data_IF_142423653357
#
_entry.id   IF_142423653357
#
_cell.length_a   1.000
_cell.length_b   1.000
_cell.length_c   1.000
_cell.angle_alpha   90.00
_cell.angle_beta   90.00
_cell.angle_gamma   90.00
#
_symmetry.space_group_name_H-M   'P 1'
#
loop_
_entity.id
_entity.type
_entity.pdbx_description
1 polymer ?
#
# COMPACT_ATOMS: atom_id res chain seq x y z
N UNK A 1 13.65 10.92 37.85
CA UNK A 1 14.47 11.05 36.48
C UNK A 1 13.57 10.25 35.41
N UNK A 2 13.57 10.97 34.17
CA UNK A 2 13.12 10.99 32.97
C UNK A 2 13.99 9.31 32.77
N UNK A 3 13.08 7.85 32.52
CA UNK A 3 13.96 6.54 31.67
C UNK A 3 14.10 6.91 30.50
N UNK A 4 14.97 6.75 30.31
CA UNK A 4 15.35 6.68 28.74
C UNK A 4 15.41 5.42 28.42
N UNK A 5 14.86 5.71 27.09
CA UNK A 5 15.03 4.42 26.28
C UNK A 5 16.49 3.64 25.76
N UNK A 6 16.88 4.00 26.15
CA UNK A 6 18.56 2.82 26.46
C UNK A 6 18.41 1.67 28.00
N UNK A 7 17.92 2.94 29.08
CA UNK A 7 17.17 2.19 30.39
C UNK A 7 16.50 1.59 30.15
N UNK A 8 15.20 1.52 29.65
CA UNK A 8 14.40 0.48 29.49
C UNK A 8 15.00 -0.33 28.50
N UNK A 9 15.77 -0.84 27.41
CA UNK A 9 16.39 -1.54 27.23
C UNK A 9 17.42 -2.18 27.82
N UNK A 10 18.10 -1.55 28.93
CA UNK A 10 18.85 -2.56 29.51
C UNK A 10 17.92 -3.48 30.71
N UNK A 11 16.95 -2.93 31.42
CA UNK A 11 16.28 -3.49 31.75
C UNK A 11 15.35 -4.70 31.52
N UNK A 12 15.20 -4.71 29.85
CA UNK A 12 14.60 -6.10 29.27
C UNK A 12 15.27 -7.37 29.62
N UNK A 13 14.75 -8.33 29.83
CA UNK A 13 15.76 -9.88 30.00
C UNK A 13 16.27 -9.94 28.47
N UNK A 14 16.93 -10.96 28.43
CA UNK A 14 17.97 -11.99 26.89
C UNK A 14 16.62 -11.84 26.40
N UNK A 15 15.51 -12.85 26.19
CA UNK A 15 14.56 -13.42 25.41
C UNK A 15 13.88 -12.02 24.81
N UNK A 16 13.53 -11.11 25.88
CA UNK A 16 12.80 -9.99 25.11
C UNK A 16 13.79 -9.06 23.78
N UNK A 17 14.81 -8.74 24.39
CA UNK A 17 15.53 -8.19 23.43
C UNK A 17 15.98 -8.79 22.04
N UNK A 18 16.11 -10.55 22.80
CA UNK A 18 16.62 -11.49 21.46
C UNK A 18 15.33 -11.18 20.35
N UNK A 19 14.21 -11.50 21.08
CA UNK A 19 12.76 -10.95 20.08
C UNK A 19 12.48 -9.87 19.30
N UNK A 20 13.12 -8.84 19.93
CA UNK A 20 13.41 -7.67 19.12
C UNK A 20 14.31 -7.68 18.02
N UNK A 21 15.19 -7.95 18.67
CA UNK A 21 16.26 -8.09 16.84
C UNK A 21 15.79 -9.20 15.81
N UNK A 22 15.07 -9.99 16.26
CA UNK A 22 14.14 -11.11 15.08
C UNK A 22 13.43 -10.43 14.71
N UNK A 23 12.05 -9.45 15.16
CA UNK A 23 10.94 -8.55 14.49
C UNK A 23 11.66 -7.29 14.11
N UNK A 24 12.47 -7.07 14.07
CA UNK A 24 13.45 -5.29 13.74
C UNK A 24 14.65 -6.01 13.62
N UNK A 25 15.17 -6.50 12.32
CA UNK A 25 16.30 -7.24 11.86
C UNK A 25 17.03 -6.01 11.40
N UNK A 26 16.69 -4.78 10.76
CA UNK A 26 17.17 -3.58 10.55
C UNK A 26 18.09 -2.96 11.47
N UNK A 27 17.71 -3.03 13.17
CA UNK A 27 18.28 -2.64 14.26
C UNK A 27 19.76 -3.05 14.43
N UNK A 28 20.09 -3.76 14.01
CA UNK A 28 21.49 -5.13 13.62
C UNK A 28 22.36 -4.83 12.74
N UNK A 29 21.68 -3.57 11.69
CA UNK A 29 22.80 -3.72 10.53
C UNK A 29 22.87 -2.36 9.94
N UNK A 30 24.18 -2.05 10.49
CA UNK A 30 25.24 -2.72 10.73
C UNK A 30 24.76 -2.98 12.34
N UNK A 31 25.70 -4.07 13.11
CA UNK A 31 25.65 -3.94 14.31
C UNK A 31 25.95 -2.59 15.31
N UNK A 32 24.86 -2.37 15.82
CA UNK A 32 25.29 -1.20 17.02
C UNK A 32 26.33 -1.63 17.82
N UNK A 33 26.95 -0.43 18.32
CA UNK A 33 28.48 -0.73 19.66
C UNK A 33 27.78 -1.04 20.60
N UNK A 34 26.07 -0.31 21.53
CA UNK A 34 25.71 -0.59 22.87
C UNK A 34 24.22 -0.37 22.54
N UNK A 35 23.93 -0.32 23.89
CA UNK A 35 22.36 -0.58 23.73
C UNK A 35 21.67 1.21 23.68
N UNK A 36 22.60 2.24 23.60
CA UNK A 36 22.36 3.22 23.25
C UNK A 36 22.42 3.85 21.78
N UNK A 37 22.97 3.14 21.11
CA UNK A 37 22.99 3.00 19.78
C UNK A 37 22.12 2.52 19.22
N UNK A 38 21.60 0.96 19.67
CA UNK A 38 20.75 0.48 19.38
C UNK A 38 19.23 1.43 19.71
N UNK A 39 19.41 2.12 21.34
CA UNK A 39 17.88 3.18 21.22
C UNK A 39 17.75 4.56 20.30
N UNK A 40 18.97 4.68 20.03
CA UNK A 40 18.95 5.87 18.96
C UNK A 40 18.07 5.63 17.61
N UNK A 41 18.96 4.08 16.80
CA UNK A 41 18.41 3.68 15.65
C UNK A 41 17.07 3.10 15.62
N UNK A 42 16.43 2.45 16.67
CA UNK A 42 15.40 1.87 16.81
C UNK A 42 14.16 3.52 16.78
N UNK A 43 14.27 4.40 17.61
CA UNK A 43 13.31 5.92 17.12
C UNK A 43 13.89 6.51 15.34
N UNK A 44 14.64 5.84 15.40
CA UNK A 44 14.99 6.94 13.53
C UNK A 44 14.44 6.59 12.63
N UNK A 45 13.37 8.08 12.05
CA UNK A 45 12.62 7.47 10.99
C UNK A 45 12.63 7.07 10.15
N UNK A 46 13.79 6.35 9.27
CA UNK A 46 13.84 5.02 8.84
C UNK A 46 13.64 3.53 9.38
N UNK A 47 14.06 3.29 10.49
CA UNK A 47 13.67 2.42 11.25
C UNK A 47 12.13 2.32 11.72
N UNK A 48 11.82 3.11 12.24
CA UNK A 48 10.09 3.46 12.62
C UNK A 48 8.91 2.75 10.91
N UNK A 49 9.77 3.78 10.54
CA UNK A 49 8.88 3.64 8.73
C UNK A 49 8.66 2.15 8.24
N UNK A 50 10.06 1.51 8.71
CA UNK A 50 9.93 -0.09 8.29
C UNK A 50 9.26 -1.05 9.39
N UNK A 51 9.30 -0.85 10.12
CA UNK A 51 8.41 -1.52 11.64
C UNK A 51 6.79 -1.11 10.79
N UNK A 52 6.75 0.36 10.80
CA UNK A 52 5.38 0.39 10.18
C UNK A 52 4.70 -0.17 8.78
N UNK A 53 5.28 0.02 8.23
CA UNK A 53 5.03 -1.02 6.91
C UNK A 53 4.81 -2.25 6.94
N UNK A 54 5.14 -2.97 8.10
CA UNK A 54 4.88 -4.67 8.36
C UNK A 54 3.53 -4.35 9.04
N UNK A 55 3.49 -3.65 9.60
CA UNK A 55 1.67 -3.33 11.11
C UNK A 55 1.16 -4.01 9.49
N UNK A 56 -0.35 -4.89 10.26
CA UNK A 56 -1.74 -4.49 9.43
C UNK A 56 -2.50 -3.13 10.11
N UNK A 57 -3.59 -3.04 9.09
CA UNK A 57 -4.45 -1.78 9.60
C UNK A 57 -5.01 -1.83 11.19
N UNK A 58 -5.96 -3.08 11.81
CA UNK A 58 -6.01 -3.15 12.93
C UNK A 58 -5.03 -2.40 14.05
N UNK A 59 -3.62 -3.08 13.88
CA UNK A 59 -2.15 -2.79 14.70
C UNK A 59 -1.98 -1.53 14.36
N UNK A 60 -1.85 -0.84 13.27
CA UNK A 60 -2.14 0.80 13.00
C UNK A 60 -2.68 1.71 13.95
N UNK A 61 -4.18 1.16 14.11
CA UNK A 61 -5.53 2.00 14.73
C UNK A 61 -5.03 2.02 15.78
N UNK A 62 -4.68 1.12 16.90
CA UNK A 62 -4.59 0.79 17.96
C UNK A 62 -3.07 1.85 18.21
N UNK A 63 -2.58 1.71 17.42
CA UNK A 63 -1.04 2.78 17.44
C UNK A 63 -1.96 3.98 17.62
N UNK A 64 -2.84 4.37 16.45
CA UNK A 64 -3.04 5.85 16.42
C UNK A 64 -4.48 6.15 17.64
N UNK A 65 -4.92 4.84 18.18
CA UNK A 65 -5.33 5.47 19.76
C UNK A 65 -4.38 5.10 21.11
N UNK A 66 -2.60 5.21 20.68
CA UNK A 66 -1.88 4.92 21.65
C UNK A 66 -1.63 6.76 21.64
N UNK A 67 -1.46 7.56 20.32
CA UNK A 67 -1.24 8.72 19.59
C UNK A 67 -1.92 9.25 20.13
N UNK A 68 -3.31 9.42 20.33
CA UNK A 68 -4.54 10.03 20.93
C UNK A 68 -4.95 10.80 22.45
N UNK A 69 -4.44 9.23 23.13
CA UNK A 69 -4.64 8.93 24.54
C UNK A 69 -3.41 10.08 24.91
N UNK A 70 -2.80 10.27 24.57
CA UNK A 70 -1.42 11.27 25.42
C UNK A 70 -1.69 11.77 26.30
N UNK A 71 -1.02 11.79 27.59
CA UNK A 71 -1.49 13.08 28.16
C UNK A 71 -0.85 14.24 27.94
N UNK A 72 -1.22 15.33 27.90
CA UNK A 72 -0.85 16.57 27.63
C UNK A 72 0.29 17.05 28.01
N UNK A 73 0.44 16.65 29.88
CA UNK A 73 1.67 17.02 30.73
C UNK A 73 2.85 16.47 30.39
N UNK A 74 3.26 15.32 30.10
CA UNK A 74 3.88 13.89 30.18
C UNK A 74 4.29 13.25 28.81
N UNK A 75 3.21 13.72 27.95
CA UNK A 75 2.98 12.79 26.61
C UNK A 75 3.40 11.03 26.59
N UNK A 76 2.67 10.52 27.91
CA UNK A 76 2.41 9.00 28.15
C UNK A 76 1.47 8.80 28.03
N UNK A 77 0.74 7.20 27.35
CA UNK A 77 -0.26 6.60 27.78
C UNK A 77 -0.59 5.36 28.46
N UNK A 78 -1.49 4.88 28.79
CA UNK A 78 -2.16 3.86 29.53
C UNK A 78 -2.19 2.73 28.29
N UNK A 79 -2.45 1.50 29.03
CA UNK A 79 -2.73 0.17 28.05
C UNK A 79 -4.39 0.39 27.67
N UNK A 80 -5.37 0.88 29.75
CA UNK A 80 -6.23 1.05 29.42
C UNK A 80 -7.04 2.08 28.95
N UNK A 81 -6.02 3.29 28.68
CA UNK A 81 -6.79 4.27 27.70
C UNK A 81 -6.58 3.85 26.00
N UNK A 82 -5.96 3.18 25.81
CA UNK A 82 -5.76 2.46 24.85
C UNK A 82 -6.55 1.54 24.19
N UNK A 83 -7.04 0.77 24.87
CA UNK A 83 -7.77 -0.65 25.05
C UNK A 83 -9.17 0.11 24.89
N UNK A 84 -10.09 1.18 25.82
CA UNK A 84 -10.98 2.18 25.52
C UNK A 84 -11.69 2.53 24.46
N UNK A 85 -10.39 2.91 23.57
CA UNK A 85 -10.53 3.74 22.39
C UNK A 85 -10.94 2.91 21.27
N UNK A 86 -10.59 1.00 21.45
CA UNK A 86 -10.94 -0.26 20.94
C UNK A 86 -11.97 -0.44 20.44
N UNK A 87 -13.28 0.21 21.43
CA UNK A 87 -14.50 -0.53 21.46
C UNK A 87 -15.05 -1.41 20.85
N UNK A 88 -14.60 -2.48 21.64
CA UNK A 88 -15.40 -3.92 20.72
C UNK A 88 -14.90 -5.48 21.08
N UNK A 89 -13.28 -5.58 21.03
CA UNK A 89 -12.25 -6.41 20.79
C UNK A 89 -10.87 -6.23 21.64
N UNK A 90 -11.49 -5.98 23.04
CA UNK A 90 -10.02 -5.88 23.77
C UNK A 90 -9.09 -6.65 23.74
N UNK A 91 -9.22 -7.78 24.20
CA UNK A 91 -8.21 -9.48 23.83
C UNK A 91 -7.48 -8.96 22.32
N UNK A 92 -8.03 -8.39 21.51
CA UNK A 92 -7.23 -8.57 19.87
C UNK A 92 -6.60 -6.72 20.05
N UNK A 93 -7.14 -5.97 20.57
CA UNK A 93 -6.42 -4.55 20.95
C UNK A 93 -5.50 -4.56 21.92
N UNK A 94 -5.23 -5.64 22.87
CA UNK A 94 -4.16 -5.69 23.98
C UNK A 94 -3.19 -6.82 22.70
N UNK A 95 -3.69 -7.52 22.25
CA UNK A 95 -2.53 -8.68 21.48
C UNK A 95 -1.91 -7.47 20.61
N UNK A 96 -2.10 -6.48 19.68
CA UNK A 96 -2.01 -5.76 19.23
C UNK A 96 -0.97 -4.28 19.78
N UNK A 97 -1.42 -3.79 20.75
CA UNK A 97 -0.35 -3.31 21.52
C UNK A 97 0.77 -4.16 22.13
N UNK A 98 0.54 -5.02 22.48
CA UNK A 98 1.83 -6.02 22.92
C UNK A 98 2.55 -6.17 21.65
N UNK A 99 2.24 -6.65 20.52
CA UNK A 99 2.62 -6.08 19.39
C UNK A 99 3.55 -5.33 19.17
N UNK A 100 3.26 -4.07 19.21
CA UNK A 100 3.54 -2.52 19.66
C UNK A 100 4.76 -2.31 20.49
N UNK A 101 4.84 -2.83 20.95
CA UNK A 101 5.50 -2.86 22.60
C UNK A 101 6.70 -3.83 22.10
N UNK A 102 6.59 -5.06 21.53
CA UNK A 102 7.56 -6.34 21.06
C UNK A 102 8.47 -5.20 20.08
N UNK A 103 7.91 -4.37 19.23
CA UNK A 103 8.36 -3.83 18.15
C UNK A 103 9.23 -2.43 18.72
N UNK A 104 9.26 -2.22 19.68
CA UNK A 104 9.90 -0.57 20.64
C UNK A 104 9.05 -0.18 19.91
N UNK A 105 7.89 0.60 19.82
CA UNK A 105 7.27 1.71 18.94
C UNK A 105 6.38 1.99 20.00
N UNK A 106 6.36 1.33 21.15
CA UNK A 106 5.39 2.23 22.23
C UNK A 106 6.05 1.45 23.87
N UNK A 107 7.12 1.79 24.31
CA UNK A 107 7.69 0.99 24.98
C UNK A 107 7.40 1.72 26.58
N UNK A 108 7.61 1.04 27.60
CA UNK A 108 6.93 1.28 28.86
C UNK A 108 6.54 0.26 29.87
N UNK A 109 6.15 0.67 31.01
CA UNK A 109 4.95 0.06 31.74
C UNK A 109 3.45 0.36 31.52
N UNK A 110 2.68 -0.17 31.77
CA UNK A 110 1.47 -0.09 31.78
C UNK A 110 0.39 1.05 31.42
N UNK A 111 0.91 1.56 32.71
CA UNK A 111 0.56 3.07 32.93
C UNK A 111 1.21 3.51 32.17
N UNK A 112 2.69 3.74 31.83
CA UNK A 112 2.99 4.89 31.14
C UNK A 112 3.63 4.41 29.77
N UNK A 113 3.05 4.26 28.88
CA UNK A 113 3.64 3.64 27.77
C UNK A 113 4.10 5.39 27.15
N UNK A 114 5.25 5.12 26.36
CA UNK A 114 5.61 6.68 25.41
C UNK A 114 5.87 6.10 23.97
N UNK A 115 5.16 6.76 23.43
CA UNK A 115 4.87 6.49 21.80
C UNK A 115 6.48 6.95 21.46
N UNK A 116 7.27 6.18 20.45
CA UNK A 116 8.76 6.62 20.50
C UNK A 116 8.44 8.06 19.14
N UNK A 117 8.80 8.84 19.31
CA UNK A 117 9.21 10.43 18.43
C UNK A 117 8.79 10.08 16.78
N UNK A 118 9.50 9.28 16.79
CA UNK A 118 9.89 8.79 15.15
C UNK A 118 8.43 8.23 14.76
N UNK A 119 8.13 7.76 15.19
CA UNK A 119 6.63 7.17 14.97
C UNK A 119 5.17 8.65 14.45
N UNK A 120 5.72 9.64 15.17
CA UNK A 120 5.10 10.86 14.38
C UNK A 120 5.68 11.60 13.15
N UNK A 121 7.04 11.49 13.05
CA UNK A 121 7.35 11.74 11.77
C UNK A 121 7.11 11.21 10.58
N UNK A 122 6.78 9.84 10.79
CA UNK A 122 6.10 8.86 9.54
C UNK A 122 5.01 8.79 9.57
N UNK A 123 4.19 9.13 10.35
CA UNK A 123 2.56 9.31 9.92
C UNK A 123 2.00 10.22 9.78
N UNK A 124 0.14 9.86 9.40
CA UNK A 124 -0.27 11.40 9.02
C UNK A 124 -0.39 12.00 10.56
N UNK A 125 0.00 13.35 10.89
CA UNK A 125 -0.33 14.21 11.66
C UNK A 125 -1.65 14.08 12.12
N UNK A 126 -3.03 13.20 11.23
CA UNK A 126 -4.26 13.16 11.97
C UNK A 126 -4.21 11.39 11.85
N UNK A 127 -4.04 11.72 13.69
CA UNK A 127 -4.19 9.89 13.80
C UNK A 127 -5.71 9.51 13.91
N UNK A 128 -6.05 8.21 13.30
CA UNK A 128 -7.35 7.70 13.26
C UNK A 128 -8.49 8.88 12.24
N UNK A 129 -7.02 9.78 11.21
CA UNK A 129 -7.34 10.77 10.79
C UNK A 129 -8.88 11.41 11.26
N UNK A 130 -8.64 11.98 12.47
CA UNK A 130 -9.06 13.05 13.34
C UNK A 130 -8.17 14.44 13.13
N UNK A 131 -9.07 15.65 13.56
CA UNK A 131 -8.22 16.97 13.33
C UNK A 131 -7.43 17.44 14.73
N UNK A 132 -6.94 18.21 14.55
CA UNK A 132 -6.47 18.74 16.12
C UNK A 132 -7.45 19.28 16.79
N UNK A 133 -7.18 19.15 18.31
CA UNK A 133 -8.27 19.50 19.03
C UNK A 133 -8.35 21.04 18.68
N UNK A 134 -10.05 21.62 18.60
CA UNK A 134 -10.77 22.49 18.66
C UNK A 134 -10.13 23.85 19.52
N UNK A 135 -9.47 23.68 20.42
CA UNK A 135 -8.60 24.32 21.15
C UNK A 135 -7.34 25.39 20.68
N UNK A 136 -7.01 24.18 19.90
CA UNK A 136 -5.97 24.35 19.42
C UNK A 136 -5.95 25.28 17.70
N UNK A 137 -7.11 24.85 16.77
CA UNK A 137 -7.92 25.42 15.78
C UNK A 137 -8.10 27.14 16.23
N UNK A 138 -9.23 27.21 16.74
CA UNK A 138 -10.11 28.51 16.85
C UNK A 138 -10.16 28.43 17.97
N UNK A 139 -10.85 29.75 19.04
CA UNK A 139 -11.75 30.06 19.70
C UNK A 139 -12.95 29.88 19.68
N UNK A 140 -13.64 29.96 18.75
CA UNK A 140 -15.10 29.87 18.13
C UNK A 140 -15.35 28.34 18.46
N UNK A 141 -14.59 27.56 17.48
CA UNK A 141 -14.88 26.29 17.13
C UNK A 141 -14.22 25.36 19.00
N UNK A 142 -13.09 26.05 19.60
CA UNK A 142 -13.42 25.35 21.41
C UNK A 142 -14.52 25.89 22.31
N UNK A 143 -14.69 27.32 21.91
CA UNK A 143 -16.38 27.18 22.73
C UNK A 143 -17.37 26.40 22.09
N UNK A 144 -17.65 26.13 21.01
CA UNK A 144 -18.59 25.30 20.42
C UNK A 144 -18.21 23.70 21.21
N UNK A 145 -17.05 23.40 20.97
CA UNK A 145 -17.00 21.77 21.04
C UNK A 145 -17.00 21.86 23.37
N UNK A 146 -16.72 23.06 23.78
CA UNK A 146 -17.15 22.84 25.27
C UNK A 146 -18.58 22.35 25.86
N UNK A 147 -19.58 22.82 24.76
CA UNK A 147 -20.60 22.55 25.22
C UNK A 147 -21.33 21.05 24.03
N UNK A 148 -21.42 20.12 24.62
CA UNK A 148 -21.96 18.75 23.77
C UNK A 148 -23.32 19.17 23.13
N UNK A 149 -23.99 20.10 24.17
CA UNK A 149 -25.33 19.70 23.81
C UNK A 149 -25.75 20.75 22.42
N UNK A 150 -24.57 22.06 22.57
CA UNK A 150 -24.89 23.06 21.74
C UNK A 150 -24.15 22.61 20.57
N UNK A 151 -22.97 21.49 20.25
CA UNK A 151 -22.66 20.74 19.31
C UNK A 151 -22.99 20.18 18.40
N UNK A 152 -24.06 19.28 19.21
CA UNK A 152 -25.28 18.66 18.56
C UNK A 152 -25.88 19.18 18.10
N UNK A 153 -26.82 20.23 18.43
CA UNK A 153 -27.88 21.25 18.08
C UNK A 153 -27.51 21.56 16.78
N UNK A 154 -25.75 22.24 16.56
CA UNK A 154 -25.76 22.32 15.15
C UNK A 154 -25.46 21.68 14.38
N UNK A 155 -25.02 20.56 14.82
CA UNK A 155 -24.31 19.57 13.69
C UNK A 155 -25.92 19.19 13.36
N UNK A 156 -27.15 18.83 13.81
CA UNK A 156 -28.16 18.34 13.35
C UNK A 156 -28.66 19.60 12.90
N UNK A 157 -28.70 21.27 12.93
CA UNK A 157 -28.97 21.72 11.84
C UNK A 157 -28.10 22.29 10.53
N UNK A 158 -27.36 21.50 10.26
CA UNK A 158 -26.73 21.28 9.13
C UNK A 158 -27.68 21.14 8.03
N UNK A 159 -27.35 22.23 6.97
CA UNK A 159 -27.83 21.60 5.82
C UNK A 159 -27.71 19.94 5.11
N UNK A 160 -28.15 19.57 4.05
CA UNK A 160 -27.95 18.18 3.85
C UNK A 160 -26.60 18.04 3.40
N UNK A 161 -26.32 19.11 2.16
CA UNK A 161 -24.97 19.34 1.67
C UNK A 161 -23.95 19.55 2.11
N UNK A 162 -23.73 20.58 3.65
CA UNK A 162 -22.85 20.60 4.80
C UNK A 162 -22.71 19.60 5.58
N UNK A 163 -23.98 18.66 5.79
CA UNK A 163 -23.72 17.04 6.56
C UNK A 163 -22.82 16.28 5.63
N UNK A 164 -22.93 16.31 4.04
CA UNK A 164 -22.74 15.26 3.63
C UNK A 164 -20.69 15.73 3.60
N UNK A 165 -20.83 17.29 3.65
CA UNK A 165 -18.88 17.84 3.60
C UNK A 165 -18.59 16.79 4.83
N UNK A 166 -19.21 16.85 5.85
CA UNK A 166 -18.95 16.48 7.58
C UNK A 166 -18.74 14.90 7.30
N UNK A 167 -19.54 14.64 6.78
CA UNK A 167 -19.65 12.76 6.70
C UNK A 167 -18.01 12.15 5.99
N UNK A 168 -17.62 13.01 4.84
CA UNK A 168 -16.57 13.03 3.85
C UNK A 168 -15.71 12.76 4.80
N UNK A 169 -15.36 14.02 5.43
CA UNK A 169 -13.70 14.75 6.28
C UNK A 169 -14.19 13.64 7.29
N UNK A 170 -14.87 12.96 7.68
CA UNK A 170 -14.98 12.26 8.97
C UNK A 170 -14.60 10.47 8.64
N UNK A 171 -15.09 9.94 7.63
CA UNK A 171 -14.89 8.76 6.55
C UNK A 171 -12.95 8.77 6.20
N UNK A 172 -12.49 10.23 5.59
CA UNK A 172 -11.54 10.44 5.45
C UNK A 172 -10.15 11.44 6.00
N UNK A 173 -9.57 12.05 5.35
CA UNK A 173 -8.79 13.12 6.23
C UNK A 173 -9.58 14.41 6.73
N UNK A 174 -9.45 14.58 7.87
CA UNK A 174 -10.08 15.82 8.12
C UNK A 174 -9.72 17.22 7.77
N UNK A 175 -8.93 17.27 6.42
CA UNK A 175 -8.64 18.38 5.57
C UNK A 175 -9.52 18.56 4.60
N UNK A 176 -10.37 19.59 4.25
CA UNK A 176 -10.88 19.18 2.80
C UNK A 176 -10.16 20.81 1.85
N UNK A 177 -9.42 20.49 1.01
CA UNK A 177 -9.44 21.80 0.19
C UNK A 177 -10.49 22.97 -0.59
N UNK A 178 -10.31 24.24 -0.83
CA UNK A 178 -11.40 24.92 -0.82
C UNK A 178 -10.73 25.18 -2.29
N UNK A 179 -11.26 25.26 -3.23
CA UNK A 179 -11.10 25.31 -4.77
C UNK A 179 -12.05 27.17 -5.15
N UNK A 180 -10.65 27.54 -5.58
CA UNK A 180 -10.76 29.54 -5.94
C UNK A 180 -12.20 29.77 -6.49
N UNK A 181 -12.87 28.90 -7.19
CA UNK A 181 -14.26 29.08 -8.07
C UNK A 181 -15.53 28.83 -7.51
N UNK A 182 -15.57 27.95 -5.82
CA UNK A 182 -17.06 27.27 -5.61
C UNK A 182 -17.41 27.97 -4.24
N UNK A 183 -15.85 28.04 -3.74
CA UNK A 183 -16.02 28.24 -2.13
C UNK A 183 -16.43 29.46 -1.80
N UNK A 184 -16.30 30.95 -2.46
CA UNK A 184 -16.42 32.17 -2.57
C UNK A 184 -17.59 32.62 -2.42
N UNK A 185 -18.92 31.43 -2.55
CA UNK A 185 -20.00 31.98 -3.15
C UNK A 185 -20.42 32.31 -1.37
N UNK A 186 -21.33 33.30 -0.98
CA UNK A 186 -21.98 33.56 0.49
C UNK A 186 -22.95 32.56 0.79
N UNK A 187 -23.32 30.87 0.16
CA UNK A 187 -24.22 30.42 -0.05
C UNK A 187 -23.39 28.94 0.01
N UNK A 188 -21.86 28.94 -0.13
CA UNK A 188 -21.22 27.47 -0.20
C UNK A 188 -21.30 26.26 0.99
N UNK A 189 -21.65 25.41 1.02
CA UNK A 189 -21.98 24.81 2.13
C UNK A 189 -20.89 24.44 3.06
N UNK A 190 -19.72 24.84 2.80
CA UNK A 190 -18.07 25.20 3.39
C UNK A 190 -18.27 26.27 4.13
N UNK A 191 -18.90 27.03 3.68
CA UNK A 191 -19.27 28.89 3.93
C UNK A 191 -19.81 28.38 5.21
N UNK A 192 -21.16 27.95 5.09
CA UNK A 192 -21.84 27.42 6.53
C UNK A 192 -21.19 27.03 7.40
N UNK A 193 -20.62 25.76 7.14
CA UNK A 193 -19.58 25.15 8.16
C UNK A 193 -18.80 25.72 9.18
N UNK A 194 -18.02 26.68 8.39
CA UNK A 194 -17.09 27.56 8.99
C UNK A 194 -17.83 28.50 9.54
N UNK A 195 -19.03 29.00 9.15
CA UNK A 195 -19.82 30.50 9.90
C UNK A 195 -20.40 29.77 11.12
N UNK A 196 -20.82 28.48 11.23
CA UNK A 196 -21.21 27.72 12.38
C UNK A 196 -20.04 26.54 13.32
N UNK A 197 -19.01 27.10 13.27
CA UNK A 197 -17.56 27.43 13.92
C UNK A 197 -17.47 25.09 13.46
N UNK A 198 -17.81 24.79 12.77
CA UNK A 198 -18.00 22.94 12.35
C UNK A 198 -16.52 22.50 11.62
N UNK A 199 -16.13 24.04 10.88
CA UNK A 199 -15.16 23.47 10.23
C UNK A 199 -14.08 25.10 10.49
N UNK A 200 -12.45 24.65 10.45
CA UNK A 200 -11.85 25.69 11.03
C UNK A 200 -11.18 25.93 9.39
N UNK A 201 -10.68 27.37 8.75
CA UNK A 201 -9.78 28.02 8.18
C UNK A 201 -8.48 27.81 8.85
N UNK A 202 -7.69 26.68 8.19
CA UNK A 202 -6.04 27.03 8.06
C UNK A 202 -5.41 27.30 7.56
N UNK A 203 -6.11 27.75 6.29
CA UNK A 203 -4.88 28.41 4.70
C UNK A 203 -6.50 29.33 4.08
N UNK A 204 -6.16 30.15 3.55
CA UNK A 204 -6.46 30.42 2.31
C UNK A 204 -7.36 29.30 1.43
N UNK A 205 -6.70 28.35 1.46
CA UNK A 205 -7.38 27.15 0.56
C UNK A 205 -7.55 26.05 1.38
N UNK A 206 -7.35 26.25 3.02
CA UNK A 206 -7.78 24.68 3.53
C UNK A 206 -8.86 25.20 4.44
N UNK A 207 -9.40 24.15 4.89
CA UNK A 207 -10.18 23.92 5.94
C UNK A 207 -9.97 22.33 6.73
N UNK A 208 -10.19 22.65 8.34
CA UNK A 208 -9.72 21.56 9.00
C UNK A 208 -11.13 21.00 9.68
N UNK A 209 -11.61 20.27 9.78
CA UNK A 209 -12.36 19.49 10.91
C UNK A 209 -11.77 19.04 12.35
N UNK A 210 -12.24 20.21 13.15
CA UNK A 210 -12.17 19.59 14.27
C UNK A 210 -12.33 18.17 15.30
N UNK A 211 -11.35 18.09 15.86
CA UNK A 211 -11.47 16.34 16.35
C UNK A 211 -12.70 16.34 17.04
N UNK A 212 -13.39 16.97 17.82
CA UNK A 212 -14.64 16.65 18.61
C UNK A 212 -15.51 16.67 17.70
N UNK A 213 -15.82 17.56 16.85
CA UNK A 213 -17.17 17.05 15.91
C UNK A 213 -16.81 15.85 14.94
N UNK A 214 -15.34 15.69 14.61
CA UNK A 214 -14.61 14.30 13.84
C UNK A 214 -15.23 12.53 15.12
N UNK A 215 -15.15 13.57 16.26
CA UNK A 215 -15.93 12.29 17.19
C UNK A 215 -17.39 11.96 17.34
N UNK A 216 -18.32 13.02 17.41
CA UNK A 216 -19.19 13.13 17.39
C UNK A 216 -20.15 12.50 16.16
N UNK A 217 -19.50 12.88 14.52
CA UNK A 217 -19.77 11.98 13.71
C UNK A 217 -19.49 10.27 13.70
N UNK A 218 -18.22 10.29 14.25
CA UNK A 218 -18.29 8.82 14.27
C UNK A 218 -18.42 7.98 15.75
N UNK A 219 -19.87 8.89 16.62
CA UNK A 219 -20.49 7.72 18.02
C UNK A 219 -20.73 6.47 17.29
N UNK A 220 -21.34 5.70 16.59
CA UNK A 220 -21.42 4.98 15.98
C UNK A 220 -20.32 3.69 15.97
N UNK A 221 -19.69 4.11 15.01
CA UNK A 221 -18.08 3.46 15.07
C UNK A 221 -17.26 3.31 15.51
N UNK A 222 -17.46 4.54 16.71
CA UNK A 222 -15.99 4.37 17.35
C UNK A 222 -15.03 5.60 16.89
N UNK A 223 -14.50 6.11 18.20
CA UNK A 223 -13.45 7.24 17.33
C UNK A 223 -12.32 6.85 17.05
N UNK A 224 -11.96 5.61 16.63
CA UNK A 224 -10.73 5.09 15.64
C UNK A 224 -11.37 4.79 14.36
N UNK A 225 -12.69 4.81 14.32
CA UNK A 225 -13.15 4.98 13.13
C UNK A 225 -13.61 3.38 12.70
N UNK A 226 -14.09 2.63 11.88
CA UNK A 226 -14.24 1.45 11.62
C UNK A 226 -13.54 0.69 12.25
N UNK A 227 -12.89 -0.66 13.29
CA UNK A 227 -12.29 -1.64 13.26
C UNK A 227 -12.53 -2.48 12.75
N UNK A 228 -11.63 -3.76 11.80
CA UNK A 228 -11.42 -4.85 11.74
C UNK A 228 -10.01 -5.11 12.10
N UNK A 229 -10.43 -6.09 13.19
CA UNK A 229 -9.30 -6.92 14.65
C UNK A 229 -8.78 -7.87 13.66
N UNK A 230 -9.89 -8.57 13.00
CA UNK A 230 -9.54 -9.82 12.32
C UNK A 230 -9.25 -9.72 10.94
N UNK A 231 -8.46 -10.20 10.35
CA UNK A 231 -8.59 -10.25 8.69
C UNK A 231 -9.48 -10.54 7.78
N UNK A 232 -10.11 -9.90 6.35
CA UNK A 232 -11.22 -9.83 5.77
C UNK A 232 -11.11 -11.25 5.84
N UNK A 233 -12.06 -11.96 5.69
CA UNK A 233 -12.38 -13.70 5.09
C UNK A 233 -12.21 -13.77 3.70
N UNK A 234 -11.53 -14.31 3.03
CA UNK A 234 -11.54 -14.95 1.62
C UNK A 234 -11.93 -16.34 1.46
N UNK A 235 -13.09 -16.14 0.76
CA UNK A 235 -14.07 -17.27 0.60
C UNK A 235 -14.32 -17.35 -0.75
N UNK A 236 -13.49 -18.37 -1.53
CA UNK A 236 -13.73 -18.26 -3.02
C UNK A 236 -14.48 -20.04 -2.85
N UNK A 237 -15.38 -19.92 -4.15
CA UNK A 237 -15.68 -21.63 -4.62
C UNK A 237 -14.82 -22.91 -4.34
N UNK A 238 -14.75 -23.69 -3.75
CA UNK A 238 -13.56 -24.82 -3.73
C UNK A 238 -13.61 -25.67 -5.13
N UNK A 239 -12.60 -25.61 -5.74
CA UNK A 239 -12.24 -26.83 -6.67
C UNK A 239 -11.81 -27.76 -6.28
N UNK A 240 -11.96 -28.88 -6.47
CA UNK A 240 -10.91 -30.07 -6.92
C UNK A 240 -9.24 -29.78 -6.82
N UNK A 241 -9.21 -30.54 -5.80
CA UNK A 241 -7.04 -29.61 -5.92
C UNK A 241 -6.69 -30.68 -6.43
N UNK A 242 -6.98 -31.71 -7.06
CA UNK A 242 -6.14 -32.56 -8.15
C UNK A 242 -6.28 -32.06 -9.58
N UNK A 243 -7.74 -31.89 -9.42
CA UNK A 243 -8.45 -30.88 -10.87
C UNK A 243 -6.96 -29.58 -11.07
N UNK A 244 -7.34 -29.06 -9.95
CA UNK A 244 -6.74 -27.94 -10.01
C UNK A 244 -4.98 -27.71 -10.60
N UNK A 245 -4.20 -28.79 -9.60
CA UNK A 245 -2.84 -29.42 -9.72
C UNK A 245 -2.70 -29.48 -11.18
N UNK A 246 -3.44 -30.50 -11.96
CA UNK A 246 -3.64 -30.90 -13.63
C UNK A 246 -3.80 -29.74 -14.13
N UNK A 247 -4.53 -29.15 -14.31
CA UNK A 247 -4.77 -27.88 -14.73
C UNK A 247 -3.37 -26.97 -14.74
N UNK A 248 -2.52 -26.58 -13.44
CA UNK A 248 -1.67 -25.71 -13.66
C UNK A 248 -0.63 -26.03 -14.24
N UNK A 249 -0.41 -27.57 -13.77
CA UNK A 249 0.66 -27.96 -14.91
C UNK A 249 0.13 -28.20 -16.53
N UNK A 250 -1.16 -27.88 -17.05
CA UNK A 250 -1.14 -27.91 -18.16
C UNK A 250 -0.58 -26.40 -18.81
N UNK A 251 -1.08 -25.71 -17.77
CA UNK A 251 -0.63 -24.54 -18.39
C UNK A 251 0.62 -23.98 -18.21
N UNK A 252 1.91 -24.27 -16.99
CA UNK A 252 3.17 -24.23 -17.34
C UNK A 252 3.48 -25.30 -18.51
N UNK A 253 2.74 -26.00 -19.13
CA UNK A 253 3.38 -26.13 -20.24
C UNK A 253 3.06 -25.38 -21.83
N UNK A 254 2.10 -25.13 -21.00
CA UNK A 254 1.42 -24.24 -22.42
C UNK A 254 2.02 -22.71 -22.34
N UNK A 255 2.34 -22.11 -21.27
CA UNK A 255 3.56 -21.06 -20.88
C UNK A 255 4.70 -20.83 -21.87
N UNK A 256 5.22 -22.39 -21.74
CA UNK A 256 6.59 -22.45 -22.49
C UNK A 256 6.12 -22.69 -23.86
N UNK A 257 5.68 -23.76 -24.23
CA UNK A 257 4.97 -23.75 -25.54
C UNK A 257 4.87 -22.38 -26.11
N UNK A 258 4.20 -21.19 -26.03
CA UNK A 258 3.81 -19.94 -26.14
C UNK A 258 5.15 -19.16 -26.65
N UNK A 259 5.88 -19.10 -25.34
CA UNK A 259 7.24 -18.50 -25.26
C UNK A 259 8.24 -19.19 -26.67
N UNK A 260 8.73 -20.61 -26.42
CA UNK A 260 9.11 -20.89 -27.66
C UNK A 260 8.48 -20.51 -28.98
N UNK A 261 7.24 -20.40 -29.52
CA UNK A 261 6.59 -20.18 -30.54
C UNK A 261 7.00 -18.51 -30.90
N UNK A 262 6.91 -18.06 -29.76
CA UNK A 262 7.16 -16.25 -29.64
C UNK A 262 8.56 -16.01 -30.43
N UNK A 263 9.18 -16.78 -29.77
CA UNK A 263 10.78 -16.44 -29.50
C UNK A 263 11.40 -16.56 -31.51
N UNK A 264 10.98 -18.19 -31.50
CA UNK A 264 11.15 -18.62 -32.91
C UNK A 264 10.45 -17.63 -33.73
N UNK A 265 9.07 -17.69 -33.93
CA UNK A 265 8.91 -16.20 -34.79
C UNK A 265 9.21 -15.03 -35.23
N UNK A 266 9.98 -14.35 -33.22
CA UNK A 266 10.50 -13.60 -33.50
C UNK A 266 12.71 -13.65 -33.97
N UNK A 267 12.85 -14.93 -33.88
CA UNK A 267 14.35 -15.43 -34.60
C UNK A 267 14.01 -15.31 -36.21
N UNK A 268 12.43 -15.17 -37.00
CA UNK A 268 12.74 -15.28 -37.78
C UNK A 268 12.41 -13.90 -39.06
N UNK A 269 11.29 -13.27 -38.03
CA UNK A 269 11.14 -11.65 -37.87
C UNK A 269 11.38 -10.51 -37.08
N UNK A 270 12.70 -10.45 -37.08
CA UNK A 270 13.18 -8.82 -35.32
C UNK A 270 12.14 -7.91 -35.47
N UNK A 271 12.12 -7.32 -34.66
CA UNK A 271 11.25 -6.17 -34.58
C UNK A 271 12.18 -4.98 -34.39
N UNK A 272 12.27 -4.00 -34.81
CA UNK A 272 13.13 -3.08 -34.55
C UNK A 272 12.29 -2.36 -33.65
N UNK A 273 13.14 -1.55 -32.08
CA UNK A 273 12.70 -0.88 -31.40
C UNK A 273 12.21 0.57 -31.76
N UNK A 274 11.20 1.13 -31.03
CA UNK A 274 11.11 2.39 -30.96
C UNK A 274 11.82 3.21 -30.67
N UNK A 275 12.17 4.37 -31.23
CA UNK A 275 13.49 5.86 -30.42
C UNK A 275 12.71 6.25 -29.46
N UNK A 276 11.63 6.14 -29.30
CA UNK A 276 11.15 5.94 -27.56
C UNK A 276 11.20 4.73 -26.50
N UNK A 277 11.57 3.85 -26.78
CA UNK A 277 12.01 2.47 -26.28
C UNK A 277 10.42 1.68 -26.36
N UNK A 278 11.09 0.22 -26.48
CA UNK A 278 10.09 -0.54 -26.67
C UNK A 278 9.85 -1.04 -27.60
N UNK A 279 8.60 -2.13 -27.73
CA UNK A 279 8.15 -2.26 -29.38
C UNK A 279 6.74 -1.77 -29.56
N UNK A 280 6.98 -1.82 -30.33
CA UNK A 280 5.58 -1.07 -31.77
C UNK A 280 4.45 -2.11 -31.12
N UNK A 281 3.07 -1.25 -31.10
CA UNK A 281 2.09 -1.77 -30.80
C UNK A 281 1.96 -3.07 -32.13
N UNK A 282 2.21 -2.75 -33.59
CA UNK A 282 1.69 -3.11 -34.91
C UNK A 282 2.21 -4.46 -34.41
N UNK A 283 3.43 -4.62 -34.45
CA UNK A 283 4.18 -5.98 -33.86
C UNK A 283 4.32 -6.63 -32.57
N UNK A 284 3.87 -6.45 -31.62
CA UNK A 284 2.89 -7.01 -30.83
C UNK A 284 1.72 -7.85 -31.42
N UNK A 285 0.97 -7.28 -32.02
CA UNK A 285 -0.34 -7.57 -32.26
C UNK A 285 0.03 -8.43 -34.03
N UNK A 286 1.36 -8.51 -34.77
CA UNK A 286 1.49 -9.30 -35.60
C UNK A 286 2.47 -10.79 -34.80
N UNK A 287 2.81 -10.60 -33.95
CA UNK A 287 3.41 -11.58 -32.89
C UNK A 287 2.20 -12.23 -32.24
N UNK A 288 1.01 -12.12 -31.93
CA UNK A 288 0.00 -12.40 -31.16
C UNK A 288 -0.67 -13.04 -32.41
N UNK A 289 -0.95 -12.55 -33.89
CA UNK A 289 -1.53 -12.72 -34.51
C UNK A 289 -0.60 -13.99 -34.81
N UNK A 290 0.30 -14.55 -35.33
CA UNK A 290 1.17 -15.48 -35.85
C UNK A 290 1.16 -16.69 -35.07
N UNK A 291 1.45 -16.35 -33.69
CA UNK A 291 1.60 -17.31 -32.56
C UNK A 291 0.37 -17.78 -32.36
N UNK A 292 -0.89 -16.86 -32.55
CA UNK A 292 -2.34 -17.38 -31.84
C UNK A 292 -2.42 -17.74 -30.24
N UNK A 293 -1.24 -16.60 -29.62
CA UNK A 293 -2.13 -16.18 -28.63
C UNK A 293 -2.26 -14.86 -28.35
N UNK A 294 -3.32 -14.58 -27.11
CA UNK A 294 -3.82 -12.94 -27.06
C UNK A 294 -2.74 -12.11 -26.81
N UNK A 295 -3.26 -11.01 -27.38
CA UNK A 295 -1.97 -9.70 -27.19
C UNK A 295 -1.79 -9.53 -25.76
N UNK A 296 -2.60 -9.65 -24.55
CA UNK A 296 -2.15 -9.23 -23.27
C UNK A 296 -0.98 -10.15 -22.76
N UNK A 297 -1.34 -11.73 -23.27
CA UNK A 297 -0.26 -13.33 -22.85
C UNK A 297 1.08 -12.63 -23.94
N UNK A 298 0.67 -12.24 -24.77
CA UNK A 298 1.81 -12.15 -25.64
C UNK A 298 2.83 -10.53 -25.22
N UNK A 299 2.67 -10.04 -24.62
CA UNK A 299 2.99 -8.63 -23.97
C UNK A 299 3.41 -9.59 -22.58
N UNK A 300 3.00 -9.94 -21.70
CA UNK A 300 3.46 -11.04 -20.89
C UNK A 300 4.77 -11.56 -20.79
N UNK A 301 4.83 -12.29 -21.96
CA UNK A 301 5.84 -13.35 -22.43
C UNK A 301 6.54 -12.80 -23.18
N UNK A 302 6.51 -11.72 -23.75
CA UNK A 302 8.65 -10.75 -24.04
C UNK A 302 8.03 -10.11 -23.01
N UNK A 303 7.77 -9.74 -22.09
CA UNK A 303 8.44 -8.93 -21.29
C UNK A 303 9.03 -9.97 -20.23
N UNK A 304 8.18 -11.10 -19.64
CA UNK A 304 9.40 -12.28 -19.35
C UNK A 304 10.40 -12.85 -19.85
N UNK A 305 10.02 -13.20 -21.46
CA UNK A 305 11.47 -13.63 -22.37
C UNK A 305 12.44 -12.69 -22.06
N UNK A 306 12.14 -11.38 -22.25
CA UNK A 306 13.19 -10.18 -21.80
C UNK A 306 13.93 -10.46 -20.71
N UNK A 307 13.12 -10.64 -19.31
CA UNK A 307 13.47 -11.18 -18.21
C UNK A 307 14.44 -11.94 -17.74
N UNK A 308 14.37 -12.90 -18.01
CA UNK A 308 15.00 -14.14 -18.54
C UNK A 308 16.20 -14.58 -19.47
N UNK A 309 16.40 -13.26 -20.20
CA UNK A 309 17.70 -13.08 -20.85
C UNK A 309 17.38 -14.26 -21.85
N UNK A 310 16.32 -14.30 -22.63
CA UNK A 310 15.90 -15.37 -24.16
C UNK A 310 15.95 -14.22 -24.79
N UNK A 311 15.31 -13.20 -24.67
CA UNK A 311 15.33 -12.19 -26.04
C UNK A 311 15.97 -10.86 -25.50
N UNK A 312 16.33 -9.79 -26.53
CA UNK A 312 17.39 -9.15 -26.29
C UNK A 312 17.19 -7.74 -27.25
N UNK A 313 18.08 -6.74 -26.68
CA UNK A 313 18.12 -5.54 -27.77
C UNK A 313 19.70 -5.68 -28.63
N UNK A 314 19.98 -5.77 -29.96
CA UNK A 314 21.19 -5.79 -30.54
C UNK A 314 21.28 -4.56 -31.21
N UNK A 315 22.48 -4.42 -31.77
CA UNK A 315 22.54 -3.26 -33.38
C UNK A 315 21.76 -3.89 -34.15
N UNK A 316 21.16 -3.52 -35.26
CA UNK A 316 20.71 -4.12 -36.74
C UNK A 316 22.10 -4.55 -37.49
N UNK A 317 22.34 -5.11 -38.14
CA UNK A 317 23.87 -5.29 -39.15
C UNK A 317 23.51 -4.35 -40.00
N UNK A 318 22.58 -4.02 -39.98
CA UNK A 318 22.66 -3.34 -42.00
C UNK A 318 22.43 -1.49 -42.08
N UNK A 319 22.40 -0.88 -40.59
CA UNK A 319 22.22 0.12 -39.93
C UNK A 319 23.17 1.25 -40.92
N UNK A 320 22.55 1.73 -42.14
CA UNK A 320 23.46 2.86 -42.54
C UNK A 320 23.60 4.05 -42.21
N UNK A 321 22.72 4.46 -41.49
CA UNK A 321 22.65 5.87 -40.66
C UNK A 321 22.07 5.63 -39.08
N UNK A 322 22.83 6.00 -38.24
CA UNK A 322 22.07 5.65 -36.74
C UNK A 322 22.38 4.32 -36.01
N UNK A 323 22.32 4.37 -35.08
CA UNK A 323 22.36 3.00 -34.31
C UNK A 323 20.73 1.60 -34.30
N UNK A 324 20.07 1.57 -35.25
CA UNK A 324 18.88 1.00 -34.87
C UNK A 324 19.19 -0.64 -34.32
N UNK A 325 17.90 -0.46 -32.88
CA UNK A 325 18.09 -1.92 -31.95
C UNK A 325 17.28 -2.23 -32.45
N UNK A 326 17.34 -3.87 -32.81
CA UNK A 326 16.11 -4.52 -33.12
C UNK A 326 16.07 -5.43 -31.65
N UNK A 327 15.35 -6.06 -31.57
CA UNK A 327 14.43 -7.28 -30.62
C UNK A 327 14.71 -8.10 -31.36
N UNK A 328 15.28 -9.42 -30.81
CA UNK A 328 15.49 -10.83 -31.31
C UNK A 328 16.09 -11.93 -30.23
N UNK A 329 15.93 -13.30 -30.22
CA UNK A 329 16.36 -13.96 -29.19
C UNK A 329 18.06 -13.37 -28.88
N UNK A 330 18.11 -13.95 -27.72
CA UNK A 330 19.58 -14.14 -27.34
C UNK A 330 20.52 -15.73 -27.36
N UNK A 331 21.53 -15.59 -27.18
CA UNK A 331 22.28 -17.69 -26.91
C UNK A 331 21.32 -17.98 -25.99
N UNK A 332 21.05 -17.25 -24.77
CA UNK A 332 20.04 -17.71 -23.25
C UNK A 332 19.03 -18.20 -24.39
N UNK A 333 18.37 -17.75 -25.54
CA UNK A 333 17.37 -19.19 -25.74
C UNK A 333 17.09 -20.31 -26.49
N UNK A 334 18.62 -20.67 -26.78
CA UNK A 334 19.45 -21.72 -27.79
C UNK A 334 19.58 -22.77 -26.18
N UNK A 335 20.22 -22.30 -25.50
CA UNK A 335 20.67 -22.85 -23.74
C UNK A 335 19.30 -23.44 -23.65
N UNK A 336 18.31 -22.46 -23.56
CA UNK A 336 16.77 -22.62 -22.70
C UNK A 336 16.12 -23.85 -23.47
N UNK A 337 15.83 -23.83 -24.57
CA UNK A 337 15.09 -24.74 -25.91
C UNK A 337 15.88 -26.33 -25.45
N UNK A 338 17.01 -26.29 -25.05
CA UNK A 338 18.10 -27.64 -24.80
C UNK A 338 17.65 -28.32 -23.36
N UNK A 339 16.83 -27.19 -22.55
CA UNK A 339 16.80 -28.03 -20.89
C UNK A 339 15.58 -28.88 -21.35
N UNK A 340 15.31 -30.15 -20.09
CA UNK A 340 14.23 -30.13 -19.82
C UNK A 340 12.87 -29.71 -19.53
N UNK A 341 11.79 -29.66 -19.97
CA UNK A 341 10.57 -28.91 -19.62
C UNK A 341 10.38 -27.94 -18.45
N UNK A 342 10.78 -28.86 -17.14
CA UNK A 342 10.43 -28.28 -15.80
C UNK A 342 11.69 -27.26 -14.98
N UNK A 343 12.76 -27.47 -16.31
CA UNK A 343 13.75 -26.34 -15.97
C UNK A 343 13.63 -24.82 -16.64
N UNK A 344 13.01 -24.91 -18.37
CA UNK A 344 12.38 -24.19 -18.74
C UNK A 344 11.02 -23.01 -18.30
N UNK A 345 10.57 -23.93 -17.54
CA UNK A 345 9.54 -23.49 -16.71
C UNK A 345 9.89 -22.64 -15.44
N UNK A 346 10.73 -23.10 -14.83
CA UNK A 346 11.25 -22.71 -13.64
C UNK A 346 11.91 -21.36 -13.76
N UNK A 347 12.83 -21.42 -15.32
CA UNK A 347 13.43 -20.17 -15.18
C UNK A 347 11.93 -19.07 -15.96
N UNK A 348 10.93 -19.34 -16.75
CA UNK A 348 10.60 -18.60 -16.68
C UNK A 348 9.39 -17.84 -16.21
N UNK A 349 9.27 -18.87 -14.90
CA UNK A 349 8.20 -18.32 -12.87
C UNK A 349 9.13 -17.16 -12.20
N UNK A 350 10.62 -17.87 -12.17
CA UNK A 350 11.82 -17.16 -11.41
C UNK A 350 11.92 -15.58 -12.27
N UNK A 351 11.52 -15.54 -13.84
CA UNK A 351 12.24 -14.37 -13.94
C UNK A 351 10.77 -13.43 -13.73
N UNK A 352 9.51 -13.82 -14.01
CA UNK A 352 8.35 -13.23 -14.04
C UNK A 352 8.19 -12.78 -12.04
N UNK A 353 8.66 -13.85 -11.35
CA UNK A 353 8.62 -13.29 -9.89
C UNK A 353 9.54 -12.40 -9.62
N UNK A 354 10.86 -11.97 -10.18
CA UNK A 354 11.88 -11.27 -9.94
C UNK A 354 12.04 -9.93 -10.57
N UNK A 355 11.36 -10.13 -12.18
CA UNK A 355 11.23 -8.48 -12.65
C UNK A 355 10.34 -7.40 -12.22
N UNK A 356 11.33 -6.16 -12.34
CA UNK A 356 10.45 -5.00 -11.87
C UNK A 356 9.56 -4.80 -12.80
N UNK A 357 9.10 -5.20 -13.46
CA UNK A 357 8.27 -4.52 -15.22
C UNK A 357 6.59 -5.46 -14.62
N UNK A 358 5.76 -3.99 -14.69
CA UNK A 358 4.11 -4.51 -13.93
C UNK A 358 3.75 -4.35 -15.56
N UNK A 359 3.63 -5.42 -16.19
CA UNK A 359 3.40 -5.43 -17.70
C UNK A 359 1.34 -4.85 -17.74
N UNK A 360 0.73 -5.54 -16.83
CA UNK A 360 -0.49 -4.72 -16.78
C UNK A 360 -0.84 -3.56 -17.06
N UNK A 361 0.56 -2.62 -17.22
CA UNK A 361 -0.34 -1.16 -17.73
C UNK A 361 0.16 -1.39 -19.08
N UNK A 362 1.14 -1.60 -20.09
CA UNK A 362 1.41 -2.39 -21.31
C UNK A 362 -0.28 -2.24 -21.80
N UNK A 363 -0.20 -0.90 -22.84
CA UNK A 363 -1.41 -0.68 -23.30
C UNK A 363 -2.49 0.69 -22.76
N UNK A 364 -2.04 0.61 -21.36
CA UNK A 364 -2.47 1.79 -20.34
C UNK A 364 -1.74 3.58 -21.30
N UNK A 365 -2.10 4.51 -20.69
CA UNK A 365 -1.99 5.86 -21.04
C UNK A 365 -1.13 5.99 -19.24
N UNK A 366 0.33 6.95 -20.30
CA UNK A 366 1.04 7.29 -19.16
C UNK A 366 0.53 8.84 -18.30
N UNK A 367 1.81 9.37 -17.32
CA UNK A 367 1.73 10.72 -17.63
C UNK A 367 1.16 11.61 -18.16
N UNK A 368 1.86 11.68 -19.93
CA UNK A 368 1.77 12.39 -20.55
C UNK A 368 0.26 12.01 -21.88
N UNK A 369 0.31 11.17 -21.30
CA UNK A 369 -1.30 10.81 -22.27
C UNK A 369 -0.93 9.42 -23.70
N UNK A 370 0.27 9.01 -23.55
CA UNK A 370 1.04 8.18 -24.55
C UNK A 370 0.55 6.92 -24.10
N UNK A 371 0.53 6.34 -24.93
CA UNK A 371 0.44 4.32 -24.49
C UNK A 371 1.75 3.78 -24.04
N UNK A 372 1.56 3.39 -22.69
CA UNK A 372 3.02 2.25 -22.43
C UNK A 372 2.72 0.97 -23.07
N UNK A 373 4.00 0.52 -23.93
CA UNK A 373 4.37 -0.01 -24.81
C UNK A 373 5.35 -1.11 -24.11
N UNK A 374 5.34 -2.63 -25.14
CA UNK A 374 5.95 -3.56 -24.10
C UNK A 374 7.70 -2.93 -24.23
N UNK A 375 8.50 -3.65 -23.25
CA UNK A 375 9.69 -3.49 -23.03
C UNK A 375 9.92 -1.48 -22.49
N UNK A 376 9.34 -0.83 -22.66
CA UNK A 376 9.29 0.72 -22.52
C UNK A 376 9.37 0.77 -20.81
N UNK A 377 10.23 1.74 -20.34
CA UNK A 377 10.37 1.89 -19.16
C UNK A 377 9.47 2.82 -18.18
N UNK A 378 8.39 3.22 -18.94
CA UNK A 378 6.87 3.71 -18.35
C UNK A 378 6.73 2.19 -17.51
N UNK A 379 6.65 1.06 -18.06
CA UNK A 379 6.28 -0.33 -17.16
C UNK A 379 7.22 -0.43 -16.11
N UNK A 380 7.80 0.02 -15.50
CA UNK A 380 9.07 -0.40 -14.81
C UNK A 380 8.59 0.18 -12.98
N UNK A 381 8.30 -0.69 -12.16
CA UNK A 381 8.04 -0.32 -11.24
C UNK A 381 9.09 -1.30 -9.87
N UNK A 382 9.61 -0.42 -9.23
CA UNK A 382 10.70 -1.32 -8.24
C UNK A 382 9.91 -1.69 -7.53
N UNK A 383 8.58 -1.79 -6.97
CA UNK A 383 8.21 -2.67 -5.96
C UNK A 383 6.97 -3.82 -6.64
N UNK A 384 7.08 -4.43 -7.89
CA UNK A 384 6.26 -5.11 -8.57
C UNK A 384 6.76 -7.11 -8.24
N UNK A 385 8.54 -7.03 -7.82
CA UNK A 385 8.41 -8.16 -7.18
C UNK A 385 7.97 -8.58 -5.66
N UNK A 386 8.18 -7.31 -5.01
CA UNK A 386 7.52 -7.57 -3.76
C UNK A 386 5.93 -7.94 -3.91
N UNK A 387 5.36 -7.17 -4.38
CA UNK A 387 3.90 -7.16 -4.70
C UNK A 387 3.25 -8.77 -5.71
N UNK A 388 3.80 -9.12 -6.10
CA UNK A 388 3.67 -10.59 -6.72
C UNK A 388 3.54 -11.46 -5.74
N UNK A 389 4.92 -11.01 -4.76
CA UNK A 389 4.96 -12.23 -3.89
C UNK A 389 3.95 -12.17 -2.72
N UNK A 390 3.70 -10.89 -2.22
CA UNK A 390 2.80 -10.65 -1.56
C UNK A 390 1.29 -11.13 -1.91
N UNK A 391 0.74 -11.29 -3.38
CA UNK A 391 -0.12 -12.17 -3.69
C UNK A 391 -0.06 -13.29 -3.39
N UNK A 392 0.63 -14.19 -3.98
CA UNK A 392 1.07 -15.58 -3.74
C UNK A 392 1.41 -15.89 -2.52
N UNK A 393 1.78 -15.13 -2.05
CA UNK A 393 2.03 -15.43 -0.35
C UNK A 393 0.79 -15.71 0.46
N UNK A 394 -0.82 -14.66 0.12
CA UNK A 394 -1.94 -15.17 0.49
C UNK A 394 -2.57 -16.30 -0.31
N UNK A 395 -2.41 -16.46 -1.60
CA UNK A 395 -2.63 -17.64 -2.47
C UNK A 395 -1.77 -19.27 -2.06
N UNK A 396 -1.12 -19.08 -1.22
CA UNK A 396 -0.20 -20.36 -0.78
C UNK A 396 -0.85 -20.49 0.70
N UNK A 397 -1.09 -19.27 1.62
CA UNK A 397 -1.94 -19.91 2.80
C UNK A 397 -3.29 -19.95 2.84
N UNK A 398 -4.10 -19.94 1.69
CA UNK A 398 -5.26 -20.49 1.50
C UNK A 398 -5.27 -22.07 1.47
N UNK A 399 -6.34 -22.63 1.83
CA UNK A 399 -6.66 -23.80 1.69
C UNK A 399 -6.66 -24.47 0.54
N UNK A 400 -6.08 -25.81 -0.06
CA UNK A 400 -5.91 -26.08 -1.30
C UNK A 400 -7.49 -26.30 -2.13
N UNK A 401 -7.23 -25.73 -3.14
CA UNK A 401 -8.41 -25.51 -3.94
C UNK A 401 -9.37 -24.34 -4.11
N UNK A 402 -8.80 -23.49 -3.13
CA UNK A 402 -9.48 -22.17 -2.94
C UNK A 402 -9.67 -20.99 -4.17
N UNK A 403 -10.90 -20.25 -4.41
CA UNK A 403 -10.36 -19.58 -5.80
C UNK A 403 -11.30 -18.43 -5.55
N UNK A 404 -10.03 -17.84 -4.63
CA UNK A 404 -10.59 -15.97 -4.35
C UNK A 404 -10.67 -15.61 -5.08
N UNK A 405 -11.47 -14.41 -5.22
CA UNK A 405 -11.65 -12.89 -5.90
C UNK A 405 -10.57 -12.22 -5.96
N UNK A 406 -10.32 -11.59 -6.91
CA UNK A 406 -9.46 -10.39 -7.45
C UNK A 406 -9.44 -9.14 -5.92
N UNK A 407 -11.02 -8.64 -5.51
CA UNK A 407 -11.45 -7.93 -4.77
C UNK A 407 -11.16 -8.45 -3.49
N UNK A 408 -11.14 -10.10 -2.76
CA UNK A 408 -11.37 -10.11 -1.78
C UNK A 408 -9.17 -10.42 -1.02
N UNK A 409 -8.51 -10.48 -2.25
CA UNK A 409 -7.06 -10.81 -2.11
C UNK A 409 -6.23 -9.26 -2.10
N UNK A 410 -7.42 -7.97 -2.27
CA UNK A 410 -6.79 -7.09 -2.58
C UNK A 410 -7.86 -5.78 -1.20
N UNK A 411 -8.58 -6.88 -0.93
CA UNK A 411 -8.94 -6.73 0.45
C UNK A 411 -8.18 -7.09 2.00
N UNK A 412 -7.78 -8.41 1.67
CA UNK A 412 -6.89 -8.93 2.78
C UNK A 412 -5.19 -8.25 2.36
N UNK A 413 -4.89 -7.97 1.59
CA UNK A 413 -3.43 -7.10 1.41
C UNK A 413 -3.65 -5.79 1.74
N UNK A 414 -5.29 -5.13 1.17
CA UNK A 414 -4.78 -3.64 2.29
C UNK A 414 -4.98 -3.43 3.39
N UNK A 415 -5.75 -4.71 4.37
CA UNK A 415 -5.92 -5.04 6.21
C UNK A 415 -4.15 -5.84 6.40
N UNK A 416 -3.24 -6.64 5.43
CA UNK A 416 -2.47 -7.08 6.25
C UNK A 416 -1.27 -5.82 5.63
N UNK A 417 -1.31 -4.84 4.74
CA UNK A 417 -0.16 -3.97 4.71
C UNK A 417 -1.19 -2.94 4.17
N UNK A 418 -1.70 -1.93 4.83
CA UNK A 418 -2.16 -0.55 4.70
C UNK A 418 -0.81 0.56 3.93
N UNK A 419 -0.14 0.38 4.66
CA UNK A 419 0.83 1.52 3.97
C UNK A 419 1.50 0.88 2.73
N UNK A 420 1.81 -0.31 2.53
CA UNK A 420 2.18 -0.68 1.02
C UNK A 420 1.14 -0.58 0.11
N UNK A 421 0.35 -0.81 0.50
CA UNK A 421 -1.04 -0.90 -0.33
C UNK A 421 -1.26 0.85 -0.83
N UNK A 422 -1.23 1.73 -0.06
CA UNK A 422 -1.56 2.86 -0.13
C UNK A 422 0.07 3.40 -0.92
N UNK A 423 1.16 3.26 -0.92
CA UNK A 423 2.12 3.38 -1.42
C UNK A 423 1.92 3.19 -3.18
N UNK A 424 1.26 2.08 -3.29
CA UNK A 424 1.28 1.24 -4.79
C UNK A 424 0.11 2.27 -5.08
N UNK A 425 -0.89 2.53 -4.62
CA UNK A 425 -2.39 3.34 -5.04
C UNK A 425 -1.94 4.63 -5.32
N UNK A 426 -0.94 5.58 -4.85
CA UNK A 426 -0.52 6.79 -4.93
C UNK A 426 0.46 7.02 -6.07
N UNK A 427 1.28 5.82 -6.39
CA UNK A 427 2.36 5.86 -7.64
C UNK A 427 1.21 5.48 -9.00
N UNK A 428 0.41 4.69 -8.92
CA UNK A 428 -0.29 3.94 -10.14
C UNK A 428 -1.38 5.54 -10.95
N UNK A 429 -1.47 7.02 -10.07
CA UNK A 429 -2.39 7.87 -10.25
C UNK A 429 -3.94 7.60 -10.05
N UNK A 430 -4.43 8.62 -9.89
CA UNK A 430 -6.02 7.95 -9.32
C UNK A 430 -7.08 7.25 -10.57
N UNK A 431 -6.65 6.03 -10.10
CA UNK A 431 -8.51 5.49 -10.64
C UNK A 431 -8.80 5.25 -9.70
N UNK A 432 -10.04 6.05 -9.72
CA UNK A 432 -11.32 6.00 -8.92
C UNK A 432 -12.24 5.29 -9.17
N UNK A 433 -12.94 4.26 -8.36
CA UNK A 433 -13.62 2.74 -8.37
C UNK A 433 -15.02 2.88 -9.25
N UNK A 434 -15.27 4.01 -9.58
CA UNK A 434 -16.79 5.08 -10.55
C UNK A 434 -16.70 4.99 -11.41
N UNK A 435 -15.89 4.07 -12.40
CA UNK A 435 -15.93 3.86 -14.22
C UNK A 435 -16.22 2.63 -14.11
N UNK A 436 -17.72 2.31 -14.45
CA UNK A 436 -18.06 1.00 -14.92
C UNK A 436 -17.53 0.70 -16.15
N UNK A 437 -16.33 -0.11 -16.87
CA UNK A 437 -15.95 -0.72 -17.87
C UNK A 437 -17.75 -1.18 -18.61
N UNK A 438 -18.00 -0.26 -19.51
CA UNK A 438 -18.95 -0.67 -20.60
C UNK A 438 -18.80 -1.58 -21.81
N UNK A 439 -18.63 -2.95 -21.47
CA UNK A 439 -18.36 -3.75 -22.62
C UNK A 439 -17.44 -4.17 -23.45
#
# INVERSE_FOLDING_TARGET
MATTLADYLRALPDRALGTLLRLRPDLVMPVPADLSALAVRAQSRVSVARALDGLDQFTLQVLDAARLTRDPDDGTTSVDAVLAMARGDAPAAREALDRLRALLLVPGPEESLHVVGGVDEVSSPYPAGLGRPAAELDASAAALCADPARLRRTLLSAPPAARAVLDRLAAGPPVGTLSNGTAAAADSPVQWLVDNALLVRISDEAVEMPREVGLVLRRDTGPLGPLQARPPAVGGAGRDAKSVDSAGAGQAMEAVRHTESLLTALDAEPVTLLRSGGLGVRDVRRLAKVTGVAEPATALLLEVAYAAGLAGEAEAPAARMGAELVFLPTVGYETWRGQPLAQRWERLASAWLAMTRQVGLVGQRDERDRPINVLAGEAERAGAPAGRRAVLGILAELEPGSAPTADEVLALLTWRAPRRARGARRRTGRCSPTRRCSA
#
